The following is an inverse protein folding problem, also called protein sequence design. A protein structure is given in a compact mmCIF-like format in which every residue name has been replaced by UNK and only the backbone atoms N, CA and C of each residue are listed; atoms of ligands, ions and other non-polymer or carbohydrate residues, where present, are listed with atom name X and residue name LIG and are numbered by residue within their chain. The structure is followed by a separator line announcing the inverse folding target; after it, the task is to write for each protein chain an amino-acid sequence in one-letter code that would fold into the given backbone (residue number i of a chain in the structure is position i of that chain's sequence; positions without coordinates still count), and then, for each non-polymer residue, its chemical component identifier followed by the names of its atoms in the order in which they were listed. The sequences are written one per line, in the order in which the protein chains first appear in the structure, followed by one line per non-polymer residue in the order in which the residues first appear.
data_IF_537665016920
#
_entry.id   IF_537665016920
#
_cell.length_a   1.000
_cell.length_b   1.000
_cell.length_c   1.000
_cell.angle_alpha   90.00
_cell.angle_beta   90.00
_cell.angle_gamma   90.00
#
_symmetry.space_group_name_H-M   'P 1'
#
loop_
_entity.id
_entity.type
_entity.pdbx_description
1 polymer ?
#
# COMPACT_ATOMS: atom_id res chain seq x y z
N UNK A 1 -0.48 1.90 26.81
CA UNK A 1 -0.63 0.24 26.02
C UNK A 1 -2.12 -0.13 25.80
N UNK A 2 -2.45 -0.31 24.91
CA UNK A 2 -4.07 -0.32 24.37
C UNK A 2 -3.70 -2.02 23.89
N UNK A 3 -5.02 -2.84 24.29
CA UNK A 3 -4.63 -4.25 23.81
C UNK A 3 -5.58 -4.43 22.77
N UNK A 4 -4.56 -5.28 21.96
CA UNK A 4 -4.56 -5.11 20.60
C UNK A 4 -5.85 -6.08 19.88
N UNK A 5 -6.73 -6.63 21.09
CA UNK A 5 -7.68 -7.72 21.08
C UNK A 5 -8.85 -6.24 20.90
N UNK A 6 -9.11 -5.21 20.56
CA UNK A 6 -10.34 -4.40 20.58
C UNK A 6 -9.91 -3.52 19.69
N UNK A 7 -9.36 -4.46 18.20
CA UNK A 7 -10.02 -3.95 16.99
C UNK A 7 -9.95 -4.72 16.50
N UNK A 8 -10.56 -5.93 16.08
CA UNK A 8 -11.44 -6.89 15.79
C UNK A 8 -12.77 -6.35 15.02
N UNK A 9 -13.06 -5.40 14.99
CA UNK A 9 -14.01 -5.43 14.68
C UNK A 9 -13.96 -3.57 13.95
N UNK A 10 -12.65 -3.12 12.95
CA UNK A 10 -11.88 -2.05 12.89
C UNK A 10 -12.60 -2.08 11.30
N UNK A 11 -13.43 -1.23 10.77
CA UNK A 11 -13.30 -1.31 9.37
C UNK A 11 -12.72 -0.63 8.77
N UNK A 12 -12.92 0.86 8.97
CA UNK A 12 -12.16 2.08 8.49
C UNK A 12 -10.44 2.66 9.67
N UNK A 13 -9.48 2.82 9.40
CA UNK A 13 -8.56 3.40 10.03
C UNK A 13 -8.11 5.20 8.95
N UNK A 14 -7.94 5.84 9.87
CA UNK A 14 -7.30 6.58 8.86
C UNK A 14 -5.62 7.13 10.25
N UNK A 15 -4.64 6.67 9.96
CA UNK A 15 -3.58 6.89 10.62
C UNK A 15 -2.31 8.26 10.04
N UNK A 16 -3.01 9.21 10.68
CA UNK A 16 -2.32 10.57 10.41
C UNK A 16 -1.21 10.36 11.27
N UNK A 17 0.44 10.93 11.51
CA UNK A 17 1.17 10.66 12.23
C UNK A 17 2.45 11.95 11.76
N UNK A 18 2.82 12.39 11.94
CA UNK A 18 3.60 13.65 11.69
C UNK A 18 4.94 13.39 12.16
N UNK A 19 5.55 12.61 13.28
CA UNK A 19 6.27 12.47 13.66
C UNK A 19 7.24 10.67 13.91
N UNK A 20 6.37 10.37 13.03
CA UNK A 20 6.23 8.38 12.85
C UNK A 20 7.53 8.23 12.16
N UNK A 21 8.97 7.66 12.61
CA UNK A 21 9.79 6.89 11.88
C UNK A 21 8.97 5.58 10.89
N UNK A 22 8.32 5.08 11.33
CA UNK A 22 7.72 3.47 11.72
C UNK A 22 6.45 3.69 11.50
N UNK A 23 5.60 2.49 10.91
CA UNK A 23 4.30 2.13 10.48
C UNK A 23 3.82 1.44 11.50
N UNK A 24 2.90 1.35 12.54
CA UNK A 24 2.48 0.12 13.40
C UNK A 24 1.82 -1.19 12.31
N UNK A 25 2.12 -2.20 13.03
CA UNK A 25 1.55 -3.52 12.54
C UNK A 25 -0.23 -3.94 11.93
N UNK A 26 -0.45 -2.86 11.06
CA UNK A 26 -1.98 -2.84 11.07
C UNK A 26 -2.16 -4.19 9.90
N UNK A 27 -1.53 -5.29 9.24
CA UNK A 27 -1.65 -6.26 8.48
C UNK A 27 -2.52 -7.55 8.88
N UNK A 28 -2.82 -7.77 10.41
CA UNK A 28 -3.43 -8.41 11.38
C UNK A 28 -5.07 -7.91 11.75
N UNK A 29 -5.65 -6.76 10.73
CA UNK A 29 -6.70 -6.39 11.28
C UNK A 29 -7.72 -7.37 10.07
N UNK A 30 -8.63 -8.05 10.84
CA UNK A 30 -9.02 -9.39 10.03
C UNK A 30 -10.39 -8.37 9.12
N UNK A 31 -10.86 -7.17 9.91
CA UNK A 31 -12.00 -6.40 9.28
C UNK A 31 -11.62 -5.11 8.46
N UNK A 32 -10.44 -5.08 8.49
CA UNK A 32 -9.87 -3.59 7.64
C UNK A 32 -10.75 -3.52 6.68
N UNK A 33 -11.50 -2.93 5.69
CA UNK A 33 -11.48 -2.50 4.31
C UNK A 33 -11.17 -1.27 4.14
N UNK A 34 -11.18 -0.29 4.95
CA UNK A 34 -10.54 1.16 4.38
C UNK A 34 -9.08 1.77 5.43
N UNK A 35 -8.18 1.85 4.69
CA UNK A 35 -6.74 1.97 5.20
C UNK A 35 -6.50 3.54 4.83
N UNK A 36 -6.29 4.78 5.12
CA UNK A 36 -5.36 5.89 5.00
C UNK A 36 -4.21 6.15 5.93
N UNK A 37 -3.15 6.24 5.02
CA UNK A 37 -1.78 6.74 6.13
C UNK A 37 -1.75 7.81 5.47
N UNK A 38 -1.24 9.03 6.29
CA UNK A 38 -0.59 10.30 5.83
C UNK A 38 0.17 11.01 7.17
N UNK A 39 0.89 11.91 6.65
CA UNK A 39 2.07 12.55 7.29
C UNK A 39 3.04 11.88 7.94
N UNK A 40 3.59 10.70 7.73
CA UNK A 40 4.73 9.63 8.19
C UNK A 40 5.84 10.07 7.49
N UNK A 41 6.55 9.94 8.25
CA UNK A 41 8.48 10.26 8.00
C UNK A 41 9.01 8.63 7.62
N UNK A 42 7.95 7.61 6.86
CA UNK A 42 8.58 6.65 6.94
C UNK A 42 9.48 6.63 5.45
N UNK A 43 10.50 6.05 5.22
CA UNK A 43 11.14 5.98 4.63
C UNK A 43 11.08 4.37 3.64
N UNK A 44 10.08 3.69 3.86
CA UNK A 44 10.39 2.37 3.09
C UNK A 44 8.87 1.86 3.55
N UNK A 45 8.13 0.57 3.51
CA UNK A 45 6.94 0.12 3.44
C UNK A 45 7.26 -1.83 3.30
N UNK A 46 7.72 -2.59 4.40
CA UNK A 46 8.06 -3.62 4.36
C UNK A 46 7.20 -4.55 5.35
N UNK A 47 8.13 -5.41 5.19
CA UNK A 47 7.31 -6.76 6.09
C UNK A 47 6.96 -6.76 7.15
N UNK A 48 7.83 -5.13 8.23
CA UNK A 48 7.04 -4.94 9.62
C UNK A 48 5.57 -4.34 9.36
N UNK A 49 5.75 -3.48 8.48
CA UNK A 49 4.11 -2.71 8.30
C UNK A 49 3.22 -4.04 8.55
N UNK A 50 3.41 -5.07 7.62
CA UNK A 50 2.47 -6.10 7.49
C UNK A 50 2.00 -6.93 8.86
N UNK A 51 3.00 -6.64 9.84
CA UNK A 51 3.12 -7.57 11.32
C UNK A 51 3.93 -8.95 10.95
N UNK A 52 4.59 -8.43 10.34
CA UNK A 52 5.44 -10.28 10.16
C UNK A 52 6.68 -10.05 11.35
N UNK A 53 6.31 -9.73 12.21
CA UNK A 53 7.52 -10.13 13.23
C UNK A 53 7.84 -12.04 13.74
N UNK A 54 8.81 -12.37 13.04
CA UNK A 54 9.43 -13.90 13.03
C UNK A 54 8.41 -15.09 13.65
N UNK A 55 8.79 -16.15 12.97
CA UNK A 55 8.76 -17.76 13.18
C UNK A 55 7.16 -18.20 13.45
N UNK A 56 7.29 -18.63 12.27
CA UNK A 56 6.64 -20.08 11.87
C UNK A 56 6.86 -19.93 10.37
N UNK A 57 7.34 -21.19 9.54
CA UNK A 57 7.03 -21.19 8.39
C UNK A 57 6.25 -22.15 8.28
N UNK A 58 4.92 -21.43 8.28
CA UNK A 58 3.57 -21.91 7.81
C UNK A 58 3.53 -22.20 6.12
N UNK A 59 3.38 -23.35 5.85
CA UNK A 59 3.24 -23.79 4.49
C UNK A 59 2.60 -23.05 3.36
N UNK A 60 1.39 -22.11 4.52
CA UNK A 60 0.80 -21.68 3.72
C UNK A 60 0.74 -19.61 4.12
N UNK A 61 1.36 -19.61 2.59
CA UNK A 61 1.44 -18.28 2.49
C UNK A 61 0.78 -17.04 3.00
N UNK A 62 1.59 -16.15 4.02
CA UNK A 62 0.80 -15.26 5.09
C UNK A 62 -0.22 -14.35 4.10
N UNK A 63 -1.58 -14.49 4.69
CA UNK A 63 -2.65 -13.71 4.26
C UNK A 63 -2.93 -12.29 5.15
N UNK A 64 -1.59 -10.90 4.62
CA UNK A 64 -2.07 -9.97 5.72
C UNK A 64 -3.47 -9.17 4.54
N UNK A 65 -3.70 -8.58 5.56
CA UNK A 65 -4.67 -7.81 5.00
C UNK A 65 -5.99 -8.24 4.10
N UNK A 66 -6.70 -9.31 4.69
CA UNK A 66 -7.70 -10.11 4.09
C UNK A 66 -8.97 -9.60 3.81
N UNK A 67 -9.12 -8.17 4.38
CA UNK A 67 -10.86 -7.62 4.00
C UNK A 67 -10.34 -6.79 3.00
N UNK A 68 -8.72 -5.83 3.32
CA UNK A 68 -8.65 -4.57 2.90
C UNK A 68 -8.85 -4.18 0.93
N UNK A 69 -9.95 -3.09 1.08
CA UNK A 69 -10.53 -2.90 0.05
C UNK A 69 -10.02 -1.55 -0.81
N UNK A 70 -9.65 -0.76 -0.15
CA UNK A 70 -9.31 0.34 0.14
C UNK A 70 -8.14 1.04 0.65
N UNK A 71 -6.72 1.22 -0.22
CA UNK A 71 -5.67 1.87 0.84
C UNK A 71 -5.20 2.98 -0.14
N UNK A 72 -5.10 3.74 1.05
CA UNK A 72 -4.58 5.45 0.09
C UNK A 72 -3.31 5.48 1.71
N UNK A 73 -2.38 5.98 0.58
CA UNK A 73 -0.95 6.81 0.63
C UNK A 73 -0.91 7.99 0.31
N UNK A 74 -1.06 9.12 1.50
CA UNK A 74 -0.83 10.36 1.35
C UNK A 74 0.23 11.06 1.98
N UNK A 75 0.89 12.12 1.38
CA UNK A 75 2.17 12.88 2.06
C UNK A 75 3.04 12.39 2.89
N UNK A 76 3.50 10.77 1.90
CA UNK A 76 4.58 10.30 2.90
C UNK A 76 6.23 10.93 1.94
N UNK A 77 5.94 12.09 2.74
CA UNK A 77 7.65 12.76 1.60
C UNK A 77 9.36 11.73 1.82
N UNK A 78 8.85 10.88 2.71
CA UNK A 78 9.82 10.38 2.95
C UNK A 78 10.04 9.04 2.60
N UNK A 79 8.76 8.56 1.21
CA UNK A 79 9.01 7.27 1.50
C UNK A 79 9.44 7.01 0.36
N UNK A 80 10.64 6.24 -0.25
CA UNK A 80 11.33 5.44 -1.28
C UNK A 80 11.48 4.32 -1.87
N UNK A 81 11.13 3.63 -0.92
CA UNK A 81 10.62 1.83 -1.28
C UNK A 81 9.71 1.72 -1.26
N UNK A 82 8.84 0.69 -1.63
CA UNK A 82 7.78 -0.27 -1.42
C UNK A 82 7.22 -1.50 -1.84
N UNK A 83 7.29 -2.18 -0.96
CA UNK A 83 7.90 -3.97 -1.06
C UNK A 83 6.57 -4.30 -0.88
N UNK A 84 6.43 -5.50 -1.45
CA UNK A 84 5.42 -6.75 -0.48
C UNK A 84 6.45 -7.47 -0.52
N UNK A 85 5.29 -8.60 1.00
CA UNK A 85 6.27 -9.93 1.09
C UNK A 85 5.52 -11.20 -0.17
N UNK A 86 6.61 -12.00 -0.40
CA UNK A 86 6.70 -13.09 -1.79
C UNK A 86 5.08 -13.05 -1.06
N UNK A 87 3.99 -13.23 -2.08
CA UNK A 87 2.79 -13.65 -2.28
C UNK A 87 2.02 -12.31 -2.07
N UNK A 88 2.03 -11.04 -2.26
CA UNK A 88 1.33 -9.77 -2.29
C UNK A 88 0.49 -10.00 -0.55
N UNK A 89 0.16 -8.98 -0.02
CA UNK A 89 -0.21 -8.28 1.16
C UNK A 89 -1.98 -8.13 1.39
N UNK A 90 -2.51 -8.23 0.17
CA UNK A 90 -3.50 -7.48 0.00
C UNK A 90 -4.67 -7.95 -1.06
N UNK A 91 -5.14 -9.31 -0.78
CA UNK A 91 -5.71 -10.04 -1.59
C UNK A 91 -7.23 -9.64 -2.08
N UNK A 92 -7.77 -8.54 -1.63
CA UNK A 92 -8.81 -8.24 -1.58
C UNK A 92 -8.88 -6.43 -2.07
N UNK A 93 -7.53 -6.02 -2.21
CA UNK A 93 -7.30 -4.86 -2.61
C UNK A 93 -8.12 -3.80 -4.13
N UNK A 94 -9.00 -3.35 -4.07
CA UNK A 94 -9.61 -2.53 -5.57
C UNK A 94 -9.28 -1.67 -5.77
N UNK A 95 -8.81 -0.52 -4.81
CA UNK A 95 -8.53 1.16 -4.80
C UNK A 95 -7.10 1.08 -4.25
N UNK A 96 -6.12 1.58 -4.75
CA UNK A 96 -4.81 2.23 -4.36
C UNK A 96 -4.90 3.49 -4.89
N UNK A 97 -4.92 4.64 -3.97
CA UNK A 97 -4.30 5.68 -4.30
C UNK A 97 -3.23 6.22 -3.38
N UNK A 98 -2.14 7.44 -4.16
CA UNK A 98 -0.83 7.34 -3.66
C UNK A 98 -0.92 8.91 -4.39
N UNK A 99 -0.46 9.43 -3.19
CA UNK A 99 -0.72 11.07 -3.41
C UNK A 99 0.91 11.47 -2.68
N UNK A 100 1.28 12.38 -3.24
CA UNK A 100 2.21 13.81 -2.62
C UNK A 100 3.06 12.97 -2.17
N UNK A 101 3.33 11.47 -2.64
CA UNK A 101 4.94 10.70 -2.35
C UNK A 101 6.26 10.80 -3.16
N UNK A 102 6.62 12.24 -2.71
CA UNK A 102 7.50 12.72 -3.56
C UNK A 102 9.02 12.17 -4.30
N UNK A 103 9.53 11.07 -3.28
CA UNK A 103 10.65 10.36 -3.32
C UNK A 103 10.29 8.57 -3.44
N UNK A 104 8.92 8.46 -3.86
CA UNK A 104 8.28 7.08 -4.42
C UNK A 104 9.50 6.86 -5.58
N UNK A 105 10.13 5.46 -5.50
CA UNK A 105 10.81 5.30 -6.15
C UNK A 105 10.30 4.49 -7.70
N UNK A 106 9.51 3.30 -7.01
CA UNK A 106 8.95 1.91 -7.60
C UNK A 106 7.35 1.81 -6.99
N UNK A 107 7.00 0.80 -8.09
CA UNK A 107 5.52 0.34 -7.42
C UNK A 107 6.02 -1.14 -7.32
N UNK A 108 5.39 -2.25 -6.03
CA UNK A 108 6.28 -3.36 -5.88
C UNK A 108 5.83 -4.34 -6.78
N UNK A 109 6.44 -5.04 -7.23
CA UNK A 109 6.19 -6.16 -8.54
C UNK A 109 5.45 -6.94 -8.52
N UNK A 110 4.59 -6.99 -7.57
CA UNK A 110 3.46 -8.11 -7.31
C UNK A 110 2.16 -7.15 -6.92
N UNK A 111 1.23 -6.24 -7.82
CA UNK A 111 -0.08 -5.91 -7.73
C UNK A 111 -1.06 -6.31 -7.01
N UNK A 112 -2.39 -6.88 -6.58
CA UNK A 112 -3.36 -8.14 -5.97
C UNK A 112 -4.09 -7.78 -7.34
N UNK A 113 -4.32 -9.02 -8.11
CA UNK A 113 -5.20 -9.01 -9.19
C UNK A 113 -6.53 -8.53 -8.72
N UNK A 114 -6.86 -8.47 -8.02
CA UNK A 114 -8.12 -7.49 -7.17
C UNK A 114 -8.41 -6.23 -7.81
N UNK A 115 -6.90 -5.48 -8.01
CA UNK A 115 -6.87 -4.19 -7.85
C UNK A 115 -7.27 -3.93 -9.16
N UNK A 116 -8.31 -2.82 -9.39
CA UNK A 116 -9.12 -2.10 -10.54
C UNK A 116 -9.39 -0.51 -10.82
N UNK A 117 -8.77 0.21 -9.42
CA UNK A 117 -8.56 1.71 -9.78
C UNK A 117 -7.50 1.75 -9.09
N UNK A 118 -6.61 2.54 -9.92
CA UNK A 118 -5.17 3.10 -9.25
C UNK A 118 -5.12 4.22 -9.69
N UNK A 119 -4.69 5.27 -8.37
CA UNK A 119 -4.70 6.56 -8.93
C UNK A 119 -3.41 7.46 -8.02
N UNK A 120 -2.86 7.98 -9.03
CA UNK A 120 -1.02 8.56 -8.77
C UNK A 120 -1.62 9.76 -8.74
N UNK A 121 -1.05 10.73 -7.99
CA UNK A 121 -1.12 12.28 -8.09
C UNK A 121 0.61 13.10 -7.52
N UNK A 122 0.96 13.84 -8.01
CA UNK A 122 2.37 14.27 -7.09
C UNK A 122 2.85 13.44 -6.83
N UNK A 123 3.20 12.53 -7.39
CA UNK A 123 4.87 11.17 -7.40
C UNK A 123 5.36 11.51 -8.43
N UNK A 124 6.30 12.42 -8.84
CA UNK A 124 7.26 13.09 -9.85
C UNK A 124 7.94 11.73 -10.32
N UNK A 125 8.59 10.94 -9.42
CA UNK A 125 9.65 9.55 -9.67
C UNK A 125 9.23 8.40 -10.19
N UNK A 126 8.23 8.32 -9.55
CA UNK A 126 7.26 7.10 -9.89
C UNK A 126 6.73 7.24 -11.35
N UNK A 127 5.91 8.40 -11.49
CA UNK A 127 4.91 9.23 -12.47
C UNK A 127 5.09 8.55 -13.96
N UNK A 128 7.00 8.94 -14.13
CA UNK A 128 7.14 8.20 -15.80
C UNK A 128 7.65 7.28 -15.58
N UNK A 129 7.41 6.10 -14.79
CA UNK A 129 7.46 4.83 -14.74
C UNK A 129 6.46 3.96 -14.68
N UNK A 130 5.17 4.53 -14.55
CA UNK A 130 3.59 4.17 -14.47
C UNK A 130 3.01 4.38 -15.93
N UNK A 131 3.84 5.12 -17.13
CA UNK A 131 3.53 5.53 -18.46
C UNK A 131 2.78 4.49 -19.37
N UNK A 132 2.27 4.93 -19.75
CA UNK A 132 1.42 3.98 -20.80
C UNK A 132 2.43 3.15 -21.90
N UNK A 133 2.07 1.92 -21.93
CA UNK A 133 3.49 1.11 -22.98
C UNK A 133 4.88 1.19 -22.90
N UNK A 134 5.19 2.61 -22.51
CA UNK A 134 6.42 2.89 -21.98
C UNK A 134 7.29 3.20 -20.99
N UNK A 135 6.96 2.72 -19.89
CA UNK A 135 7.04 3.33 -18.23
C UNK A 135 7.72 1.53 -18.48
N UNK A 136 8.33 1.91 -17.59
CA UNK A 136 8.74 0.34 -16.69
C UNK A 136 8.31 -0.47 -15.81
N UNK A 137 7.52 0.44 -15.17
CA UNK A 137 6.42 -0.24 -14.04
C UNK A 137 5.28 -0.74 -14.90
N UNK A 138 5.01 -0.02 -16.01
CA UNK A 138 3.48 -0.17 -16.78
C UNK A 138 3.03 -1.69 -16.62
N UNK A 139 4.43 -2.89 -17.32
CA UNK A 139 3.31 -4.64 -17.29
C UNK A 139 2.84 -4.98 -15.91
N UNK A 140 3.20 -3.54 -14.74
CA UNK A 140 2.79 -4.38 -13.25
C UNK A 140 1.24 -4.45 -12.97
N UNK A 141 1.14 -2.60 -13.70
CA UNK A 141 -0.09 -2.14 -13.68
C UNK A 141 -1.51 -2.32 -14.97
N UNK A 142 -0.69 -2.91 -16.14
CA UNK A 142 -1.43 -3.06 -17.45
C UNK A 142 -2.69 -3.72 -17.17
N UNK A 143 -2.93 -4.25 -16.13
CA UNK A 143 -3.63 -5.12 -15.87
C UNK A 143 -5.06 -4.78 -15.82
N UNK A 144 -5.40 -3.29 -14.55
CA UNK A 144 -5.78 -2.50 -13.82
C UNK A 144 -6.81 -1.67 -14.68
N UNK A 145 -7.68 -1.39 -14.92
CA UNK A 145 -9.42 -1.25 -15.58
C UNK A 145 -9.07 0.34 -15.40
N UNK A 146 -8.98 0.51 -14.06
CA UNK A 146 -9.00 2.23 -13.84
C UNK A 146 -7.71 3.04 -13.68
N UNK A 147 -6.82 3.59 -14.31
CA UNK A 147 -5.37 4.07 -13.83
C UNK A 147 -5.52 5.64 -14.15
N UNK A 148 -5.52 6.47 -13.44
CA UNK A 148 -5.18 7.95 -13.23
C UNK A 148 -3.91 8.21 -12.52
N UNK A 149 -3.36 9.25 -13.43
CA UNK A 149 -2.02 9.51 -13.30
C UNK A 149 -2.34 11.19 -13.53
N UNK A 150 -1.87 11.90 -11.99
CA UNK A 150 -2.23 13.13 -12.37
C UNK A 150 -3.52 14.29 -13.18
N UNK A 151 -4.27 13.76 -12.87
CA UNK A 151 -5.79 13.70 -12.91
C UNK A 151 -5.81 13.16 -14.71
N UNK A 152 -4.92 12.35 -15.22
CA UNK A 152 -5.20 12.26 -16.36
C UNK A 152 -5.79 10.46 -16.45
N UNK A 153 -6.70 9.98 -17.24
CA UNK A 153 -6.90 8.26 -17.15
C UNK A 153 -5.75 8.32 -18.61
N UNK A 154 -5.26 6.96 -18.05
CA UNK A 154 -3.82 6.59 -19.11
C UNK A 154 -3.78 4.93 -19.16
#
# INVERSE_FOLDING_TARGET
MGDPRCLSNLVSLKFICCCCSLLPSLGQLPCLKYLHISFCGVEKIDSEFYGSSSSVAIPTKPLFFTSLETLIIENLEKLEEWSFTEGGAFPRLKKLKIETCRYLRCLPKELPTSLSDLHITYCPLITPRVERETGEDWPIIAHISNIIVNGKNI
#
